data_IF_923479104073
#
_entry.id   IF_923479104073
#
_cell.length_a   1.000
_cell.length_b   1.000
_cell.length_c   1.000
_cell.angle_alpha   90.00
_cell.angle_beta   90.00
_cell.angle_gamma   90.00
#
_symmetry.space_group_name_H-M   'P 1'
#
loop_
_entity.id
_entity.type
_entity.pdbx_description
1 polymer ?
#
# COMPACT_ATOMS: atom_id res chain seq x y z
N UNK A 1 -6.41 29.66 -37.80
CA UNK A 1 -7.34 28.96 -37.08
C UNK A 1 -6.98 27.85 -36.00
N UNK A 2 -6.79 28.20 -34.67
CA UNK A 2 -6.76 26.96 -33.91
C UNK A 2 -7.75 26.94 -33.01
N UNK A 3 -8.39 25.35 -33.48
CA UNK A 3 -9.69 25.24 -32.40
C UNK A 3 -9.98 24.93 -31.22
N UNK A 4 -10.25 25.91 -30.47
CA UNK A 4 -11.02 25.40 -29.45
C UNK A 4 -11.65 24.00 -28.98
N UNK A 5 -11.12 23.50 -28.00
CA UNK A 5 -11.71 22.50 -28.08
C UNK A 5 -11.72 22.46 -26.30
N UNK A 6 -12.98 22.56 -25.90
CA UNK A 6 -13.95 22.77 -24.58
C UNK A 6 -13.32 21.76 -23.49
N UNK A 7 -12.71 21.80 -22.37
CA UNK A 7 -12.61 21.29 -20.88
C UNK A 7 -14.48 20.77 -20.36
N UNK A 8 -15.55 20.00 -20.48
CA UNK A 8 -16.09 19.98 -19.47
C UNK A 8 -16.24 19.80 -17.98
N UNK A 9 -16.93 21.01 -17.99
CA UNK A 9 -16.83 20.98 -16.09
C UNK A 9 -17.29 19.66 -15.31
N UNK A 10 -16.61 19.04 -14.58
CA UNK A 10 -16.98 18.08 -14.00
C UNK A 10 -17.38 18.72 -12.13
N UNK A 11 -18.68 18.76 -12.49
CA UNK A 11 -19.64 18.42 -11.49
C UNK A 11 -19.06 17.92 -9.89
N UNK A 12 -18.83 18.68 -9.02
CA UNK A 12 -18.06 18.27 -7.74
C UNK A 12 -19.93 17.66 -7.08
N UNK A 13 -19.97 16.76 -7.15
CA UNK A 13 -21.49 16.05 -6.21
C UNK A 13 -20.80 16.25 -4.54
N UNK A 14 -21.16 16.67 -3.77
CA UNK A 14 -21.28 16.50 -2.12
C UNK A 14 -21.84 15.93 -2.18
N UNK A 15 -22.40 14.75 -2.32
CA UNK A 15 -23.17 13.29 -0.87
C UNK A 15 -22.75 13.68 0.92
N UNK A 16 -22.92 14.31 1.41
CA UNK A 16 -22.86 14.10 2.57
C UNK A 16 -23.99 13.01 3.03
N UNK A 17 -24.27 11.96 4.09
CA UNK A 17 -24.45 10.70 3.83
C UNK A 17 -24.52 11.11 5.56
N UNK A 18 -25.74 11.08 6.72
CA UNK A 18 -25.89 11.77 8.04
C UNK A 18 -25.86 9.86 8.41
N UNK A 19 -25.27 10.18 9.64
CA UNK A 19 -25.33 8.88 10.56
C UNK A 19 -26.44 8.68 11.23
N UNK A 20 -27.65 7.72 11.03
CA UNK A 20 -28.25 7.58 11.68
C UNK A 20 -28.34 6.33 12.73
N UNK A 21 -28.07 6.50 13.83
CA UNK A 21 -27.73 5.20 15.32
C UNK A 21 -29.19 4.40 14.78
N UNK A 22 -28.48 3.03 14.34
CA UNK A 22 -29.96 1.80 14.88
C UNK A 22 -28.70 0.68 14.79
N UNK A 23 -29.12 0.16 16.26
CA UNK A 23 -28.70 -0.85 16.76
C UNK A 23 -29.75 -1.94 16.67
N UNK A 24 -28.66 -2.91 15.43
CA UNK A 24 -29.70 -4.39 14.69
C UNK A 24 -29.06 -5.60 15.95
N UNK A 25 -29.72 -6.20 16.68
CA UNK A 25 -29.48 -7.87 17.27
C UNK A 25 -30.12 -8.83 16.33
N UNK A 26 -29.47 -9.06 15.50
CA UNK A 26 -29.38 -10.62 14.86
C UNK A 26 -27.94 -11.05 13.84
N UNK A 27 -27.13 -11.95 13.96
CA UNK A 27 -26.19 -12.28 13.86
C UNK A 27 -25.76 -12.31 12.24
N UNK A 28 -26.05 -11.41 11.49
CA UNK A 28 -25.21 -11.29 10.15
C UNK A 28 -26.26 -10.15 9.04
N UNK A 29 -25.24 -8.84 10.09
CA UNK A 29 -25.29 -7.34 9.03
C UNK A 29 -23.85 -7.52 8.62
N UNK A 30 -23.54 -8.17 7.14
CA UNK A 30 -23.03 -7.53 5.96
C UNK A 30 -22.51 -6.26 6.41
N UNK A 31 -20.67 -6.69 7.17
CA UNK A 31 -20.60 -5.09 7.13
C UNK A 31 -20.24 -4.31 6.02
N UNK A 32 -20.83 -3.46 5.97
CA UNK A 32 -20.78 -2.19 4.95
C UNK A 32 -19.32 -1.84 4.33
N UNK A 33 -18.56 -1.58 5.73
CA UNK A 33 -17.37 -1.74 5.21
C UNK A 33 -16.22 -2.99 4.95
N UNK A 34 -17.24 -3.94 4.59
CA UNK A 34 -16.24 -5.70 3.86
C UNK A 34 -17.13 -5.48 2.71
N UNK A 35 -16.57 -4.95 1.81
CA UNK A 35 -16.65 -5.38 -0.18
C UNK A 35 -15.82 -5.69 -0.61
N UNK A 36 -14.65 -5.88 0.69
CA UNK A 36 -13.29 -6.23 0.52
C UNK A 36 -13.21 -7.39 1.17
N UNK A 37 -12.59 -8.86 0.91
CA UNK A 37 -12.55 -9.71 1.05
C UNK A 37 -11.11 -9.87 1.92
N UNK A 38 -10.97 -10.75 2.89
CA UNK A 38 -10.43 -10.58 4.32
C UNK A 38 -9.06 -11.36 3.49
N UNK A 39 -8.47 -10.47 3.09
CA UNK A 39 -7.01 -11.12 2.36
C UNK A 39 -5.58 -11.04 3.70
N UNK A 40 -5.78 -11.66 4.55
CA UNK A 40 -5.02 -11.70 5.85
C UNK A 40 -4.40 -12.66 5.04
N UNK A 41 -2.77 -12.61 4.94
CA UNK A 41 -2.39 -13.30 4.27
C UNK A 41 -2.08 -14.67 3.95
N UNK A 42 -2.01 -15.54 2.93
CA UNK A 42 -1.64 -16.58 2.12
C UNK A 42 -0.26 -15.85 1.69
N UNK A 43 1.10 -16.67 2.66
CA UNK A 43 2.12 -16.16 2.17
C UNK A 43 2.84 -16.88 0.95
N UNK A 44 3.12 -16.58 -0.21
CA UNK A 44 3.53 -16.93 -1.36
C UNK A 44 4.71 -17.45 -1.34
N UNK A 45 4.96 -18.55 -0.96
CA UNK A 45 6.54 -19.35 -0.90
C UNK A 45 6.81 -19.35 -2.70
N UNK A 46 7.95 -19.06 -2.60
CA UNK A 46 8.97 -18.79 -3.72
C UNK A 46 9.13 -17.30 -4.42
N UNK A 47 10.02 -17.65 -6.01
CA UNK A 47 9.71 -16.03 -6.72
C UNK A 47 8.63 -15.41 -7.07
N UNK A 48 8.09 -14.16 -6.75
CA UNK A 48 7.15 -13.42 -7.18
C UNK A 48 6.96 -14.07 -8.77
N UNK A 49 5.46 -14.99 -8.62
CA UNK A 49 4.34 -15.52 -9.92
C UNK A 49 3.21 -14.47 -9.86
N UNK A 50 3.36 -13.42 -10.88
CA UNK A 50 2.40 -12.83 -10.84
C UNK A 50 0.61 -13.35 -10.90
N UNK A 51 0.76 -14.83 -11.83
CA UNK A 51 -0.46 -15.41 -11.78
C UNK A 51 -0.90 -16.18 -9.95
N UNK A 52 -0.24 -16.38 -9.72
CA UNK A 52 -0.87 -16.17 -8.29
C UNK A 52 -0.81 -15.49 -7.47
N UNK A 53 -0.97 -14.33 -7.83
CA UNK A 53 -1.04 -12.89 -7.20
C UNK A 53 -2.51 -12.58 -7.46
N UNK A 54 -3.40 -12.87 -8.68
CA UNK A 54 -4.95 -12.35 -9.15
C UNK A 54 -5.66 -12.90 -7.91
N UNK A 55 -6.39 -12.31 -7.48
CA UNK A 55 -7.33 -12.65 -6.30
C UNK A 55 -8.98 -12.60 -7.34
N UNK A 56 -10.09 -13.07 -6.81
CA UNK A 56 -11.05 -13.76 -7.74
C UNK A 56 -11.73 -12.02 -7.65
N UNK A 57 -12.62 -11.68 -8.67
CA UNK A 57 -12.47 -9.78 -8.69
C UNK A 57 -14.01 -10.25 -8.06
N UNK A 58 -14.46 -9.03 -7.58
CA UNK A 58 -14.88 -8.65 -6.58
C UNK A 58 -16.35 -7.74 -6.72
N UNK A 59 -16.40 -7.83 -8.06
CA UNK A 59 -17.48 -7.40 -8.46
C UNK A 59 -17.23 -8.33 -10.39
N UNK A 60 -18.08 -8.38 -11.22
CA UNK A 60 -18.46 -8.74 -12.49
C UNK A 60 -17.76 -7.85 -13.51
N UNK A 61 -16.93 -7.11 -13.17
CA UNK A 61 -15.83 -5.92 -14.59
C UNK A 61 -14.58 -6.53 -15.12
N UNK A 62 -14.20 -5.48 -16.24
CA UNK A 62 -13.51 -5.87 -16.79
C UNK A 62 -12.29 -5.72 -15.99
N UNK A 63 -12.12 -4.91 -14.72
CA UNK A 63 -10.60 -4.93 -14.41
C UNK A 63 -10.42 -5.62 -13.31
N UNK A 64 -9.23 -6.33 -12.86
CA UNK A 64 -8.22 -7.12 -12.24
C UNK A 64 -8.63 -6.64 -10.85
N UNK A 65 -7.90 -7.64 -10.08
CA UNK A 65 -7.92 -7.26 -8.76
C UNK A 65 -6.48 -8.01 -8.42
N UNK A 66 -5.96 -7.51 -7.94
CA UNK A 66 -4.57 -7.98 -7.57
C UNK A 66 -3.88 -8.12 -6.12
N UNK A 67 -3.22 -9.08 -5.94
CA UNK A 67 -2.75 -9.10 -4.21
C UNK A 67 -1.22 -9.12 -4.41
N UNK A 68 -0.84 -8.38 -3.93
CA UNK A 68 1.03 -8.10 -3.43
C UNK A 68 1.29 -8.47 -2.50
N UNK A 69 1.98 -9.68 -1.83
CA UNK A 69 2.18 -9.86 -0.72
C UNK A 69 3.77 -9.35 -0.63
N UNK A 70 4.02 -8.72 0.77
CA UNK A 70 5.28 -8.09 0.91
C UNK A 70 6.71 -8.86 1.81
N UNK A 71 7.06 -9.33 1.04
CA UNK A 71 8.43 -10.45 1.07
C UNK A 71 9.88 -9.99 0.67
N UNK A 72 10.85 -10.81 1.17
CA UNK A 72 11.99 -10.17 0.50
C UNK A 72 12.16 -9.83 -1.09
N UNK A 73 11.13 -10.68 -2.14
CA UNK A 73 11.62 -10.11 -3.35
C UNK A 73 10.31 -9.33 -4.00
N UNK A 74 9.56 -8.91 -2.97
CA UNK A 74 8.94 -7.57 -3.58
C UNK A 74 8.77 -6.28 -2.72
N UNK A 75 9.97 -5.87 -1.60
CA UNK A 75 9.63 -5.60 -1.40
C UNK A 75 11.65 -4.70 -0.99
N UNK A 76 12.02 -3.70 -1.18
CA UNK A 76 13.05 -3.18 -1.09
C UNK A 76 13.45 -2.38 0.17
N UNK A 77 14.46 -2.39 0.91
CA UNK A 77 14.42 -1.26 2.13
C UNK A 77 15.91 -0.28 1.69
N UNK A 78 15.07 0.56 1.91
CA UNK A 78 15.93 2.10 2.67
C UNK A 78 16.38 2.51 0.82
N UNK A 79 15.97 2.11 -0.07
CA UNK A 79 15.85 2.48 -1.38
C UNK A 79 15.26 2.90 -2.44
N UNK A 80 15.15 3.47 -3.32
CA UNK A 80 13.70 3.48 -4.40
C UNK A 80 14.67 3.11 -5.28
N UNK A 81 14.64 1.98 -6.24
CA UNK A 81 15.67 1.74 -7.68
C UNK A 81 14.77 1.59 -8.36
N UNK A 82 14.36 2.38 -9.80
CA UNK A 82 13.72 2.39 -10.44
C UNK A 82 14.26 1.11 -11.71
N UNK A 83 15.60 0.72 -11.74
CA UNK A 83 16.39 -0.04 -12.65
C UNK A 83 16.12 -1.28 -12.31
N UNK A 84 14.59 -1.82 -11.41
CA UNK A 84 14.36 -3.60 -10.59
C UNK A 84 13.61 -3.54 -11.45
N UNK A 85 13.12 -4.93 -12.10
CA UNK A 85 12.40 -5.67 -12.45
C UNK A 85 10.82 -4.71 -11.80
N UNK A 86 10.02 -5.12 -12.25
CA UNK A 86 8.75 -5.23 -12.06
C UNK A 86 8.37 -6.47 -11.04
N UNK A 87 7.72 -6.20 -10.25
CA UNK A 87 7.27 -7.43 -9.33
C UNK A 87 6.01 -7.63 -9.41
N UNK A 88 4.91 -6.49 -10.09
CA UNK A 88 3.43 -6.93 -10.49
C UNK A 88 3.71 -5.94 -12.02
N UNK A 89 2.36 -6.53 -12.76
CA UNK A 89 1.97 -5.56 -13.93
C UNK A 89 0.84 -5.37 -13.79
N UNK A 90 0.07 -4.50 -14.11
CA UNK A 90 -1.09 -4.22 -13.76
C UNK A 90 -1.66 -3.07 -15.00
N UNK A 91 -3.11 -3.03 -15.51
CA UNK A 91 -3.70 -2.36 -16.77
C UNK A 91 -4.04 -0.89 -15.89
N UNK A 92 -4.71 -0.24 -16.28
CA UNK A 92 -5.13 1.26 -15.94
C UNK A 92 -6.60 0.67 -15.46
N UNK A 93 -7.32 1.37 -14.09
CA UNK A 93 -8.18 0.53 -13.54
C UNK A 93 -8.35 -0.49 -12.93
N UNK A 94 -6.92 -0.97 -12.90
CA UNK A 94 -7.07 -2.68 -11.70
C UNK A 94 -6.50 -2.00 -10.66
N UNK A 95 -7.49 -2.76 -9.59
CA UNK A 95 -7.07 -2.39 -8.02
C UNK A 95 -6.16 -3.47 -7.23
N UNK A 96 -5.01 -3.23 -6.13
CA UNK A 96 -4.13 -3.61 -5.93
C UNK A 96 -4.25 -4.21 -4.23
N UNK A 97 -4.13 -4.94 -3.70
CA UNK A 97 -4.34 -4.87 -2.22
C UNK A 97 -3.01 -5.09 -1.64
N UNK A 98 -2.18 -4.04 -1.46
CA UNK A 98 -0.68 -4.17 -1.09
C UNK A 98 -0.10 -4.47 0.37
N UNK A 99 0.32 -5.38 0.60
CA UNK A 99 1.26 -5.06 1.59
C UNK A 99 2.31 -4.68 2.19
N UNK A 100 2.12 -4.13 3.29
CA UNK A 100 3.67 -3.29 3.62
C UNK A 100 3.77 -3.22 4.61
N UNK A 101 5.44 -3.44 4.91
CA UNK A 101 6.13 -4.18 5.89
C UNK A 101 6.65 -1.92 6.61
N UNK A 102 6.70 -2.19 7.69
CA UNK A 102 6.78 -1.13 8.68
C UNK A 102 8.46 -0.92 8.85
N UNK A 103 8.85 0.47 8.90
CA UNK A 103 10.20 0.64 8.67
C UNK A 103 11.16 -0.38 10.09
N UNK A 104 12.43 0.30 9.23
CA UNK A 104 13.64 -0.89 9.96
C UNK A 104 12.38 -2.52 9.34
N UNK A 105 12.10 -2.74 8.01
CA UNK A 105 11.89 -4.02 7.86
C UNK A 105 10.89 -4.99 8.88
N UNK A 106 10.53 -4.22 9.77
CA UNK A 106 9.41 -4.85 10.20
C UNK A 106 9.96 -5.60 11.75
N UNK A 107 11.14 -5.28 11.94
CA UNK A 107 12.21 -5.71 13.11
C UNK A 107 11.95 -4.73 14.74
N UNK A 108 11.72 -3.50 14.22
CA UNK A 108 11.15 -2.25 15.41
C UNK A 108 9.72 -2.86 15.72
N UNK A 109 9.59 -4.13 16.74
CA UNK A 109 8.66 -4.47 17.31
C UNK A 109 8.35 -4.22 19.10
N UNK A 110 7.46 -4.73 19.45
CA UNK A 110 6.84 -4.47 21.21
C UNK A 110 8.39 -5.41 21.97
N UNK A 111 9.10 -5.04 22.82
CA UNK A 111 9.79 -5.69 23.67
C UNK A 111 11.53 -5.35 23.02
N UNK A 112 11.77 -4.90 22.00
CA UNK A 112 13.41 -4.12 21.85
C UNK A 112 13.53 -2.97 22.81
N UNK A 113 14.87 -3.09 22.61
CA UNK A 113 15.20 -1.91 23.54
C UNK A 113 16.41 -0.17 22.24
N UNK A 114 16.26 1.02 22.72
CA UNK A 114 17.04 1.58 21.68
C UNK A 114 18.14 1.57 21.35
N UNK A 115 18.81 0.71 21.99
CA UNK A 115 20.36 0.39 21.35
C UNK A 115 20.26 -1.15 19.80
N UNK A 116 19.42 -1.90 20.31
CA UNK A 116 18.38 -2.50 18.71
C UNK A 116 17.65 -1.97 17.72
N UNK A 117 17.05 -0.78 17.81
CA UNK A 117 16.32 0.47 17.54
C UNK A 117 17.48 0.92 16.29
N UNK A 118 18.80 1.15 16.70
CA UNK A 118 19.78 2.00 15.99
C UNK A 118 20.47 1.28 15.38
N UNK A 119 20.68 -0.28 15.92
CA UNK A 119 21.33 -1.59 15.12
C UNK A 119 20.57 -1.49 13.65
N UNK A 120 19.52 -1.96 13.92
CA UNK A 120 18.77 -2.06 12.89
C UNK A 120 18.42 -1.06 11.67
N UNK A 121 18.47 0.40 12.34
CA UNK A 121 18.42 1.23 11.27
C UNK A 121 19.90 1.85 10.72
N UNK A 122 20.68 1.67 11.04
CA UNK A 122 22.27 1.52 11.12
C UNK A 122 22.66 0.37 9.75
N UNK A 123 21.71 -0.98 10.01
CA UNK A 123 22.48 -1.79 9.94
C UNK A 123 22.38 -2.10 8.11
N UNK A 124 22.52 -1.12 7.39
CA UNK A 124 22.78 -1.05 5.94
C UNK A 124 23.30 0.56 5.55
N UNK A 125 24.38 0.84 5.39
CA UNK A 125 24.52 1.78 5.29
C UNK A 125 24.32 2.68 4.21
N UNK A 126 24.29 4.24 3.93
CA UNK A 126 23.37 5.39 2.72
C UNK A 126 22.09 4.56 2.71
N UNK A 127 21.26 3.90 3.50
CA UNK A 127 20.11 3.50 3.40
C UNK A 127 18.74 4.51 4.21
N UNK A 128 17.62 4.24 3.94
CA UNK A 128 16.52 4.76 4.74
C UNK A 128 16.10 3.57 5.43
N UNK A 129 14.90 3.86 6.26
CA UNK A 129 14.71 3.00 7.12
C UNK A 129 13.24 2.73 6.49
N UNK A 130 12.87 2.94 5.40
CA UNK A 130 11.59 2.36 4.77
C UNK A 130 11.80 1.25 4.04
N UNK A 131 10.79 0.33 4.30
CA UNK A 131 10.51 -0.61 3.36
C UNK A 131 9.33 -0.51 2.20
N UNK A 132 9.47 -0.87 0.86
CA UNK A 132 8.69 -0.14 -0.28
C UNK A 132 8.68 -1.77 -1.40
N UNK A 133 7.08 -1.48 -0.75
CA UNK A 133 6.76 -2.56 -1.48
C UNK A 133 6.76 -2.66 -3.15
N UNK A 134 6.84 -3.44 -4.04
CA UNK A 134 6.95 -2.89 -5.48
C UNK A 134 8.55 -3.19 -6.26
N UNK A 135 8.44 -2.55 -7.53
CA UNK A 135 7.80 -2.13 -8.32
C UNK A 135 6.40 -2.27 -8.93
N UNK A 136 5.62 -1.51 -8.54
CA UNK A 136 4.71 -2.22 -9.96
C UNK A 136 4.72 -1.12 -10.87
N UNK A 137 4.23 -2.24 -12.08
CA UNK A 137 4.52 -1.55 -13.41
C UNK A 137 2.98 -0.96 -14.45
N UNK A 138 2.67 -0.30 -14.49
CA UNK A 138 1.11 0.11 -14.93
C UNK A 138 1.71 -0.26 -16.54
N UNK A 139 0.50 -0.86 -17.55
CA UNK A 139 0.67 -0.80 -18.66
C UNK A 139 0.39 0.66 -19.15
N UNK A 140 1.26 0.96 -20.54
CA UNK A 140 1.05 2.05 -21.26
C UNK A 140 1.31 3.24 -20.81
N UNK A 141 2.12 2.92 -19.65
CA UNK A 141 2.02 4.66 -18.84
C UNK A 141 3.41 4.86 -19.36
N UNK A 142 3.31 5.70 -19.97
CA UNK A 142 4.93 6.78 -20.72
C UNK A 142 5.35 8.31 -19.56
N UNK A 143 6.52 8.76 -19.66
CA UNK A 143 7.16 9.46 -18.72
C UNK A 143 6.16 11.22 -19.65
N UNK A 144 5.58 11.81 -18.59
CA UNK A 144 4.52 13.16 -18.36
C UNK A 144 3.34 12.78 -18.30
N UNK A 145 3.20 11.32 -18.20
CA UNK A 145 1.55 11.09 -17.19
C UNK A 145 1.57 10.88 -16.33
N UNK A 146 0.28 11.16 -15.75
CA UNK A 146 -0.17 11.62 -13.78
C UNK A 146 -0.54 10.02 -13.91
N UNK A 147 -0.33 9.42 -12.87
CA UNK A 147 -0.90 8.14 -12.44
C UNK A 147 -1.99 9.04 -11.01
N UNK A 148 -2.91 8.36 -11.35
CA UNK A 148 -3.71 8.71 -10.15
C UNK A 148 -4.21 7.10 -9.08
N UNK A 149 -3.92 7.32 -7.56
CA UNK A 149 -3.98 6.55 -7.47
C UNK A 149 -5.22 6.56 -5.85
N UNK A 150 -6.04 5.55 -6.14
CA UNK A 150 -6.99 5.78 -5.33
C UNK A 150 -6.95 4.81 -4.02
N UNK A 151 -6.90 4.94 -3.01
CA UNK A 151 -6.58 4.59 -1.78
C UNK A 151 -8.22 4.22 -1.37
N UNK A 152 -8.17 2.90 -1.68
CA UNK A 152 -9.56 2.19 -0.85
C UNK A 152 -10.43 2.10 0.35
N UNK A 153 -8.88 1.33 0.79
CA UNK A 153 -8.88 0.79 2.06
C UNK A 153 -7.65 0.66 2.94
N UNK A 154 -7.25 0.94 3.92
CA UNK A 154 -6.31 0.63 4.80
C UNK A 154 -6.50 -0.65 5.87
N UNK A 155 -6.11 -1.57 6.22
CA UNK A 155 -6.04 -2.72 7.11
C UNK A 155 -5.12 -2.40 7.86
N UNK A 156 -5.26 -1.83 9.08
CA UNK A 156 -3.44 -1.95 10.68
C UNK A 156 -3.17 -3.55 10.85
N UNK A 157 -2.16 -3.45 11.06
CA UNK A 157 -1.33 -4.37 11.55
C UNK A 157 -1.44 -4.85 13.03
N UNK A 158 -1.30 -5.62 13.77
CA UNK A 158 -1.79 -5.87 15.22
C UNK A 158 -0.73 -4.66 15.94
N UNK A 159 0.24 -3.96 16.23
CA UNK A 159 0.99 -3.06 16.58
C UNK A 159 1.09 -1.54 15.51
N UNK A 160 1.80 -0.78 16.26
CA UNK A 160 2.31 0.13 15.63
C UNK A 160 3.54 1.24 16.69
N UNK A 161 4.54 1.44 15.63
CA UNK A 161 6.15 1.62 16.96
C UNK A 161 6.23 3.52 16.18
N UNK A 162 6.59 4.25 18.01
CA UNK A 162 6.79 5.46 17.60
C UNK A 162 8.04 5.31 18.55
N UNK A 163 9.54 5.43 17.89
CA UNK A 163 10.65 6.09 18.05
C UNK A 163 11.57 7.26 18.08
N UNK A 164 12.31 7.90 18.63
CA UNK A 164 12.94 9.24 18.93
C UNK A 164 14.34 8.49 18.75
N UNK A 165 14.98 8.60 17.69
CA UNK A 165 16.38 7.87 17.69
C UNK A 165 17.23 9.09 18.64
N UNK A 166 18.79 8.90 18.78
CA UNK A 166 19.45 9.84 19.36
C UNK A 166 19.98 10.95 18.22
N UNK A 167 19.88 11.96 18.30
CA UNK A 167 20.59 12.91 17.21
C UNK A 167 19.71 12.56 15.64
N UNK A 168 18.32 12.46 15.55
CA UNK A 168 17.67 12.26 14.56
C UNK A 168 16.24 13.33 15.67
N UNK A 169 15.36 13.77 14.51
CA UNK A 169 13.77 14.46 14.95
C UNK A 169 14.32 16.02 14.62
N UNK A 170 13.16 16.96 15.07
CA UNK A 170 13.28 17.86 15.17
C UNK A 170 14.17 18.80 16.26
N UNK A 171 14.28 18.40 17.17
CA UNK A 171 15.08 18.57 18.11
C UNK A 171 16.13 17.15 19.01
N UNK A 172 17.59 17.54 17.56
CA UNK A 172 18.49 15.92 17.47
C UNK A 172 19.20 16.10 19.15
N UNK A 173 19.37 17.81 19.69
CA UNK A 173 20.64 17.91 20.84
C UNK A 173 19.91 18.12 22.29
N UNK A 174 18.73 17.81 22.60
CA UNK A 174 17.97 18.25 23.61
C UNK A 174 17.62 16.45 24.05
#
# INVERSE_FOLDING_TARGET
>A
MIGSRGIPPIAVALAALLASCGSNPSGNSANPDKPYPDYSVTYLQGPPDQAHMEAKPLASGAHRFWMLPATPQTTQWGVYDNGMAPVLRIDSGDTVAIQTVPAGGGQVAPGINEGQIEKINGAVPNRGPHTVTGPIYVNGAEPGDVLAIHINRIRLSNFATNNTAKGKGLFPDE
#
